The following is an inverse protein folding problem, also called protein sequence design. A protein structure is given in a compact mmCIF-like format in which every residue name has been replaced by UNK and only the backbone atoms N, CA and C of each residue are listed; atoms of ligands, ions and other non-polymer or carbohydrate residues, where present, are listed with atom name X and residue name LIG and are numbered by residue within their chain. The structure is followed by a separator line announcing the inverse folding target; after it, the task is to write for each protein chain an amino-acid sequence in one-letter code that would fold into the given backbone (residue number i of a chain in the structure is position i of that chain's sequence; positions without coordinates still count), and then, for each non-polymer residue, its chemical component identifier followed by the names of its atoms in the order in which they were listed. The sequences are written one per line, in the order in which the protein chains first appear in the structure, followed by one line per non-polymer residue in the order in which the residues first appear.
data_IF_937489693208
#
_entry.id   IF_937489693208
#
_cell.length_a   1.000
_cell.length_b   1.000
_cell.length_c   1.000
_cell.angle_alpha   90.00
_cell.angle_beta   90.00
_cell.angle_gamma   90.00
#
_symmetry.space_group_name_H-M   'P 1'
#
loop_
_entity.id
_entity.type
_entity.pdbx_description
1 polymer ?
#
# COMPACT_ATOMS: atom_id res chain seq x y z
N UNK A 1 -9.46 -7.63 50.71
CA UNK A 1 -10.86 -6.93 50.67
C UNK A 1 -10.76 -6.62 49.18
N UNK A 2 -10.95 -7.58 48.59
CA UNK A 2 -11.56 -8.03 47.08
C UNK A 2 -12.03 -6.83 46.59
N UNK A 3 -11.74 -5.94 45.71
CA UNK A 3 -12.47 -4.91 44.79
C UNK A 3 -13.47 -5.33 44.06
N UNK A 4 -14.43 -5.31 43.96
CA UNK A 4 -15.60 -5.79 42.89
C UNK A 4 -15.26 -5.42 41.38
N UNK A 5 -14.66 -5.87 40.95
CA UNK A 5 -14.24 -5.71 39.37
C UNK A 5 -16.10 -5.22 38.86
N UNK A 6 -15.97 -4.14 38.24
CA UNK A 6 -17.47 -3.50 37.50
C UNK A 6 -17.61 -4.59 36.49
N UNK A 7 -18.06 -5.01 36.04
CA UNK A 7 -18.89 -6.23 34.70
C UNK A 7 -17.88 -5.32 33.37
N UNK A 8 -17.48 -6.26 32.86
CA UNK A 8 -16.48 -5.31 31.45
C UNK A 8 -17.94 -4.71 30.68
N UNK A 9 -17.55 -3.44 30.39
CA UNK A 9 -18.67 -2.98 29.36
C UNK A 9 -19.42 -3.66 28.18
N UNK A 10 -20.46 -4.04 27.67
CA UNK A 10 -21.08 -5.05 26.88
C UNK A 10 -20.47 -4.78 25.87
N UNK A 11 -19.76 -5.44 25.05
CA UNK A 11 -19.34 -5.20 23.96
C UNK A 11 -20.37 -4.88 22.66
N UNK A 12 -20.63 -3.54 21.78
CA UNK A 12 -21.59 -3.75 20.89
C UNK A 12 -21.67 -4.55 20.09
N UNK A 13 -22.83 -5.22 19.93
CA UNK A 13 -23.14 -5.81 18.71
C UNK A 13 -22.88 -5.00 17.75
N UNK A 14 -21.67 -5.68 16.52
CA UNK A 14 -21.52 -4.86 15.80
C UNK A 14 -22.40 -6.16 14.78
N UNK A 15 -22.85 -5.33 13.69
CA UNK A 15 -23.44 -6.17 12.40
C UNK A 15 -22.11 -6.98 11.78
N UNK A 16 -22.25 -8.27 10.65
CA UNK A 16 -21.41 -8.93 10.22
C UNK A 16 -20.73 -8.29 8.92
N UNK A 17 -21.35 -7.14 8.24
CA UNK A 17 -21.40 -6.47 7.33
C UNK A 17 -20.05 -5.28 8.08
N UNK A 18 -20.31 -4.99 8.97
CA UNK A 18 -19.22 -3.63 9.70
C UNK A 18 -17.80 -4.55 10.31
N UNK A 19 -18.27 -6.09 10.55
CA UNK A 19 -17.17 -7.01 10.69
C UNK A 19 -16.12 -6.80 9.94
N UNK A 20 -17.05 -7.53 8.52
CA UNK A 20 -16.28 -8.07 7.24
C UNK A 20 -15.41 -6.93 6.82
N UNK A 21 -15.92 -5.67 6.44
CA UNK A 21 -16.05 -4.62 5.26
C UNK A 21 -15.83 -3.17 6.33
N UNK A 22 -15.19 -3.10 7.66
CA UNK A 22 -14.92 -2.33 8.63
C UNK A 22 -16.52 -1.62 9.00
N UNK A 23 -16.10 -0.80 9.53
CA UNK A 23 -17.41 0.06 10.14
C UNK A 23 -17.35 1.50 10.36
N UNK A 24 -16.81 1.96 9.01
CA UNK A 24 -16.35 3.60 8.92
C UNK A 24 -17.49 3.48 7.08
N UNK A 25 -18.42 4.14 6.95
CA UNK A 25 -19.17 4.24 5.69
C UNK A 25 -18.55 5.07 4.67
N UNK A 26 -17.65 5.59 4.89
CA UNK A 26 -16.71 6.11 3.19
C UNK A 26 -16.52 5.03 2.61
N UNK A 27 -17.04 5.44 1.24
CA UNK A 27 -17.00 4.29 0.06
C UNK A 27 -16.11 5.05 -0.71
N UNK A 28 -15.42 4.01 -1.78
CA UNK A 28 -14.90 4.24 -2.65
C UNK A 28 -13.50 4.50 -2.57
N UNK A 29 -12.56 4.26 -1.54
CA UNK A 29 -11.13 4.31 -1.30
C UNK A 29 -10.21 3.28 -2.06
N UNK A 30 -9.58 4.14 -3.16
CA UNK A 30 -8.86 3.57 -4.39
C UNK A 30 -7.16 2.73 -4.09
N UNK A 31 -6.91 4.21 -2.66
CA UNK A 31 -5.75 3.77 -2.38
C UNK A 31 -5.41 4.83 -0.90
N UNK A 32 -4.74 4.63 -0.22
CA UNK A 32 -4.16 4.85 1.29
C UNK A 32 -2.36 4.94 0.88
N UNK A 33 -2.45 6.42 1.16
CA UNK A 33 -0.83 6.61 1.08
C UNK A 33 0.03 7.42 2.38
N UNK A 34 0.80 7.39 2.69
CA UNK A 34 1.65 8.24 4.09
C UNK A 34 1.69 9.54 3.53
N UNK A 35 1.28 10.60 4.66
CA UNK A 35 1.99 11.47 4.10
C UNK A 35 2.10 12.31 5.34
N UNK A 36 3.62 12.96 5.42
CA UNK A 36 4.08 13.66 6.42
C UNK A 36 4.24 12.62 7.32
N UNK A 37 4.44 12.88 8.57
CA UNK A 37 4.61 12.31 10.30
C UNK A 37 4.12 11.51 10.42
N UNK A 38 2.55 12.04 10.75
CA UNK A 38 1.32 11.53 11.17
C UNK A 38 -0.01 11.38 10.50
N UNK A 39 0.19 11.57 9.38
CA UNK A 39 -0.99 11.62 8.47
C UNK A 39 -1.32 10.78 7.12
N UNK A 40 -2.08 10.80 6.41
CA UNK A 40 -2.38 9.85 5.30
C UNK A 40 -3.13 10.21 4.22
N UNK A 41 -2.98 10.02 3.02
CA UNK A 41 -3.54 10.69 1.89
C UNK A 41 -4.74 9.75 1.51
N UNK A 42 -5.97 9.78 1.28
CA UNK A 42 -7.05 9.01 0.69
C UNK A 42 -7.47 9.57 -0.60
N UNK A 43 -7.39 8.28 -1.58
CA UNK A 43 -6.98 8.56 -2.59
C UNK A 43 -9.04 7.82 -2.61
N UNK A 44 -9.44 9.04 -3.32
CA UNK A 44 -11.40 8.06 -3.54
C UNK A 44 -11.64 8.46 -4.76
N UNK A 45 -12.28 7.34 -5.34
CA UNK A 45 -12.68 7.18 -6.87
C UNK A 45 -14.55 7.37 -6.76
N UNK A 46 -14.89 8.62 -7.47
CA UNK A 46 -16.41 8.69 -7.51
C UNK A 46 -16.88 9.01 -8.84
N UNK A 47 -17.69 8.82 -9.49
CA UNK A 47 -18.01 9.31 -10.93
C UNK A 47 -17.26 9.62 -11.75
N UNK A 48 -16.02 8.39 -12.01
CA UNK A 48 -14.97 8.22 -12.91
C UNK A 48 -13.43 9.17 -12.46
N UNK A 49 -14.02 9.97 -11.08
CA UNK A 49 -13.28 11.18 -10.75
C UNK A 49 -12.22 10.80 -10.04
N UNK A 50 -11.15 10.84 -9.60
CA UNK A 50 -10.37 10.38 -8.17
C UNK A 50 -10.47 11.84 -7.11
N UNK A 51 -10.85 12.12 -6.15
CA UNK A 51 -10.57 13.05 -5.35
C UNK A 51 -9.39 12.48 -4.36
N UNK A 52 -8.90 13.74 -3.87
CA UNK A 52 -7.78 13.30 -2.99
C UNK A 52 -8.37 14.33 -1.30
N UNK A 53 -8.02 13.65 -0.10
CA UNK A 53 -8.10 14.44 1.34
C UNK A 53 -7.26 13.85 2.16
N UNK A 54 -6.90 14.43 3.10
CA UNK A 54 -5.73 13.90 3.95
C UNK A 54 -6.62 13.73 5.17
N UNK A 55 -6.03 12.89 5.95
CA UNK A 55 -6.13 12.49 7.46
C UNK A 55 -5.60 12.48 8.32
N UNK A 56 -5.85 12.49 9.82
CA UNK A 56 -4.88 12.00 10.52
C UNK A 56 -5.07 10.75 11.70
N UNK A 57 -4.16 10.25 11.82
CA UNK A 57 -3.91 9.15 12.83
C UNK A 57 -3.21 9.49 14.15
N UNK A 58 -3.94 8.30 15.00
CA UNK A 58 -2.58 8.19 16.15
C UNK A 58 -2.26 7.11 15.71
N UNK A 59 -1.12 6.75 15.77
CA UNK A 59 0.15 5.61 15.83
C UNK A 59 -0.15 5.06 17.41
N UNK A 60 -0.66 3.32 17.15
CA UNK A 60 -1.09 2.97 18.38
C UNK A 60 -0.12 1.62 17.96
N UNK A 61 -0.20 0.70 19.70
CA UNK A 61 0.00 -0.68 19.89
C UNK A 61 -0.73 -1.33 20.86
N UNK A 62 -0.71 -2.45 21.06
CA UNK A 62 -1.67 -3.44 22.02
C UNK A 62 -0.42 -4.02 23.07
N UNK A 63 -0.46 -3.66 24.11
CA UNK A 63 0.26 -3.83 25.57
C UNK A 63 -0.46 -4.81 26.25
N UNK A 64 0.17 -5.58 27.42
CA UNK A 64 0.05 -6.54 28.45
C UNK A 64 -0.72 -5.93 29.31
N UNK A 65 0.35 -4.68 29.85
CA UNK A 65 0.50 -4.01 31.15
C UNK A 65 -0.10 -2.65 30.94
N UNK A 66 -0.61 -1.37 31.41
CA UNK A 66 -0.89 0.07 31.51
C UNK A 66 0.54 0.85 31.69
N UNK A 67 1.01 0.38 33.01
CA UNK A 67 1.96 0.85 33.86
C UNK A 67 3.12 1.53 33.20
N UNK A 68 3.42 0.69 32.23
CA UNK A 68 5.26 0.57 31.37
C UNK A 68 4.60 2.06 30.48
N UNK A 69 3.66 2.18 30.05
CA UNK A 69 3.51 3.25 29.49
C UNK A 69 2.74 4.55 30.17
N UNK A 70 2.52 4.67 30.99
CA UNK A 70 2.25 5.73 31.48
C UNK A 70 3.17 6.86 32.23
N UNK A 71 4.00 6.32 32.59
CA UNK A 71 5.64 6.92 32.70
C UNK A 71 6.09 7.23 31.71
N UNK A 72 5.90 7.53 30.14
CA UNK A 72 6.41 7.67 29.15
C UNK A 72 6.35 9.41 29.06
N UNK A 73 7.67 9.93 28.93
CA UNK A 73 7.54 11.59 28.34
C UNK A 73 6.59 11.84 27.40
N UNK A 74 6.53 10.59 26.37
CA UNK A 74 5.89 11.12 25.45
C UNK A 74 4.27 11.16 25.40
N UNK A 75 3.49 10.93 26.69
CA UNK A 75 2.32 11.35 27.02
C UNK A 75 1.23 10.31 26.25
N UNK A 76 1.25 8.95 26.13
CA UNK A 76 0.56 8.15 25.18
C UNK A 76 -0.67 8.72 26.00
N UNK A 77 -1.99 8.23 25.11
CA UNK A 77 -3.25 7.81 25.62
C UNK A 77 -3.49 5.88 25.54
N UNK A 78 -3.57 5.95 26.71
CA UNK A 78 -4.34 4.61 27.15
C UNK A 78 -5.23 3.57 27.61
N UNK A 79 -5.73 3.32 26.80
CA UNK A 79 -7.43 2.79 26.90
C UNK A 79 -7.52 1.44 27.37
N UNK A 80 -8.36 1.14 28.16
CA UNK A 80 -8.47 -0.38 28.38
C UNK A 80 -9.36 -0.91 27.56
N UNK A 81 -9.29 -2.08 26.78
CA UNK A 81 -10.21 -2.35 25.93
C UNK A 81 -11.06 -3.81 27.05
N UNK A 82 -12.89 -3.71 26.28
CA UNK A 82 -12.98 -4.77 27.12
C UNK A 82 -12.85 -6.32 26.71
N UNK A 83 -13.15 -6.95 27.23
CA UNK A 83 -12.59 -8.93 27.40
C UNK A 83 -11.67 -8.93 27.87
N UNK A 84 -11.17 -10.59 28.07
CA UNK A 84 -10.20 -10.90 28.99
C UNK A 84 -8.86 -11.03 27.95
N UNK A 85 -8.26 -10.69 27.03
CA UNK A 85 -7.04 -10.60 26.28
C UNK A 85 -6.06 -10.19 26.55
N UNK A 86 -4.96 -11.17 26.66
CA UNK A 86 -3.56 -10.54 27.66
C UNK A 86 -3.33 -9.07 26.95
N UNK A 87 -3.72 -8.74 25.86
CA UNK A 87 -3.24 -7.37 25.03
C UNK A 87 -4.57 -6.99 25.30
N UNK A 88 -4.85 -5.86 26.08
CA UNK A 88 -6.35 -5.55 26.53
C UNK A 88 -5.98 -3.97 26.42
N UNK A 89 -4.77 -3.51 26.28
CA UNK A 89 -4.30 -1.82 26.48
C UNK A 89 -4.05 -1.32 25.36
N UNK A 90 -4.72 -0.32 24.94
CA UNK A 90 -4.72 0.55 23.30
C UNK A 90 -3.61 1.70 23.74
N UNK A 91 -2.61 1.68 23.15
CA UNK A 91 -1.72 2.62 23.84
C UNK A 91 -1.45 3.51 22.05
N UNK A 92 -1.91 4.68 22.28
CA UNK A 92 -1.64 5.61 21.19
C UNK A 92 -1.04 6.58 21.85
N UNK A 93 0.27 6.77 20.75
CA UNK A 93 1.00 7.94 20.56
C UNK A 93 1.13 9.20 19.86
N UNK A 94 1.10 10.24 19.98
CA UNK A 94 0.73 11.58 19.54
C UNK A 94 1.49 11.65 17.94
N UNK A 95 2.74 10.89 17.63
CA UNK A 95 3.38 10.91 16.41
C UNK A 95 4.00 9.31 16.39
N UNK A 96 4.74 9.46 15.05
CA UNK A 96 5.29 7.75 14.07
C UNK A 96 6.50 7.93 15.41
N UNK A 97 7.19 9.00 15.13
CA UNK A 97 8.92 9.13 16.29
C UNK A 97 8.74 8.56 17.25
N UNK A 98 7.63 9.00 18.22
CA UNK A 98 7.66 8.67 19.90
C UNK A 98 7.15 7.35 19.54
N UNK A 99 6.11 6.42 18.80
CA UNK A 99 5.37 5.38 18.38
C UNK A 99 6.70 4.46 17.93
N UNK A 100 7.33 4.52 17.76
CA UNK A 100 9.15 4.21 16.97
C UNK A 100 9.77 3.77 18.46
N UNK A 101 10.00 4.84 18.84
CA UNK A 101 10.97 5.06 20.11
C UNK A 101 10.26 4.34 21.32
N UNK A 102 9.15 4.20 21.44
CA UNK A 102 8.19 3.20 22.45
C UNK A 102 8.47 1.93 22.07
N UNK A 103 8.41 1.62 21.33
CA UNK A 103 7.79 0.17 20.38
C UNK A 103 9.54 -0.29 20.83
N UNK A 104 10.96 0.49 20.18
CA UNK A 104 11.68 -0.10 20.58
C UNK A 104 12.21 0.20 21.77
N UNK A 105 12.42 0.70 22.68
CA UNK A 105 11.96 0.83 24.28
C UNK A 105 11.49 -0.56 24.95
N UNK A 106 10.35 -1.24 24.32
CA UNK A 106 9.78 -2.45 24.62
C UNK A 106 10.62 -3.21 24.12
N UNK A 107 10.48 -3.56 23.16
CA UNK A 107 11.69 -4.56 22.48
C UNK A 107 12.76 -4.63 23.30
N UNK A 108 13.18 -3.81 23.42
CA UNK A 108 14.98 -4.07 24.65
C UNK A 108 14.42 -4.36 25.99
N UNK A 109 13.44 -3.93 26.73
CA UNK A 109 12.64 -4.41 28.15
C UNK A 109 12.08 -5.88 27.81
N UNK A 110 12.21 -6.22 26.82
CA UNK A 110 11.45 -7.51 26.37
C UNK A 110 9.78 -7.98 26.62
N UNK A 111 9.07 -6.32 27.03
CA UNK A 111 7.67 -6.32 27.42
C UNK A 111 6.78 -6.70 25.60
N UNK A 112 5.84 -7.60 26.20
CA UNK A 112 5.09 -8.12 25.41
C UNK A 112 4.09 -6.99 24.70
N UNK A 113 3.83 -6.80 23.40
CA UNK A 113 3.02 -6.09 22.67
C UNK A 113 2.93 -6.77 21.28
N UNK A 114 1.89 -6.19 20.65
CA UNK A 114 1.45 -6.12 19.29
C UNK A 114 1.52 -4.96 18.66
N UNK A 115 2.06 -5.35 17.44
CA UNK A 115 2.08 -3.39 16.45
C UNK A 115 1.83 -4.22 15.05
N UNK A 116 1.04 -3.22 14.44
CA UNK A 116 1.23 -2.58 12.73
C UNK A 116 2.61 -1.90 12.82
N UNK A 117 3.70 -2.18 11.35
CA UNK A 117 4.79 -1.62 10.87
C UNK A 117 4.29 -0.51 10.14
N UNK A 118 2.94 -0.63 9.36
CA UNK A 118 2.99 0.42 8.33
C UNK A 118 1.74 1.34 8.99
N UNK A 119 2.12 2.41 8.86
CA UNK A 119 1.32 4.07 9.18
C UNK A 119 -0.15 3.94 8.91
N UNK A 120 -0.41 3.21 7.20
CA UNK A 120 -1.38 3.09 6.40
C UNK A 120 -2.32 1.55 6.87
N UNK A 121 -1.85 1.09 7.40
CA UNK A 121 -2.61 -0.35 8.05
C UNK A 121 -2.82 0.22 9.10
N UNK A 122 -2.17 0.75 9.92
CA UNK A 122 -2.82 1.05 11.63
C UNK A 122 -3.27 2.38 11.28
N UNK A 123 -3.73 3.04 10.59
CA UNK A 123 -4.89 3.99 10.30
C UNK A 123 -6.64 3.40 9.72
N UNK A 124 -6.04 2.25 8.28
CA UNK A 124 -7.30 1.32 8.18
C UNK A 124 -7.58 0.90 9.33
N UNK A 125 -6.70 0.08 10.38
CA UNK A 125 -6.97 -1.05 11.35
C UNK A 125 -8.20 0.00 11.90
N UNK A 126 -7.57 1.16 12.36
CA UNK A 126 -7.90 2.15 13.68
C UNK A 126 -9.17 3.09 13.35
N UNK A 127 -9.23 2.96 11.85
CA UNK A 127 -10.66 4.10 11.53
C UNK A 127 -11.55 3.41 11.09
N UNK A 128 -11.48 1.89 10.75
CA UNK A 128 -12.18 1.06 10.02
C UNK A 128 -12.65 1.34 9.00
N UNK A 129 -11.71 1.99 7.75
CA UNK A 129 -12.10 2.11 6.86
C UNK A 129 -11.12 0.98 5.98
N UNK A 130 -11.82 1.01 4.93
CA UNK A 130 -11.35 -0.27 4.09
C UNK A 130 -11.37 0.76 2.30
N UNK A 131 -10.45 -0.16 1.91
CA UNK A 131 -9.85 0.19 0.27
C UNK A 131 -11.50 -0.45 -0.81
N UNK A 132 -11.93 0.10 -1.56
CA UNK A 132 -12.66 -0.35 -2.92
C UNK A 132 -14.05 -1.05 -1.73
N UNK A 133 -14.57 -0.35 -0.63
CA UNK A 133 -15.70 -0.29 -0.07
C UNK A 133 -16.73 0.24 -0.85
N UNK A 134 -17.53 -0.42 -1.51
CA UNK A 134 -19.05 -0.22 -1.88
C UNK A 134 -18.76 0.06 -3.57
N UNK A 135 -17.86 -0.57 -3.61
CA UNK A 135 -17.21 -0.86 -5.59
C UNK A 135 -17.33 -2.65 -5.45
N UNK A 136 -17.67 -2.40 -6.98
CA UNK A 136 -17.71 -3.56 -7.80
C UNK A 136 -16.36 -3.59 -8.36
N UNK A 137 -16.43 -5.01 -8.95
CA UNK A 137 -15.02 -4.94 -10.22
C UNK A 137 -14.95 -4.24 -11.47
N UNK A 138 -16.36 -3.95 -11.82
CA UNK A 138 -16.17 -2.65 -12.77
C UNK A 138 -15.61 -1.89 -12.44
N UNK A 139 -15.78 -0.89 -11.36
CA UNK A 139 -15.40 0.43 -10.85
C UNK A 139 -14.26 1.04 -10.26
N UNK A 140 -12.87 0.29 -10.47
CA UNK A 140 -11.69 0.71 -10.19
C UNK A 140 -11.40 0.63 -11.50
N UNK A 141 -10.12 1.52 -11.93
CA UNK A 141 -10.02 1.74 -13.85
C UNK A 141 -8.73 0.77 -13.41
N UNK A 142 -8.26 -0.09 -14.28
CA UNK A 142 -7.38 -1.22 -14.29
C UNK A 142 -6.57 -0.73 -15.63
N UNK A 143 -5.22 -0.88 -15.52
CA UNK A 143 -4.61 -0.40 -16.37
C UNK A 143 -3.55 -1.72 -16.89
N UNK A 144 -3.62 -2.45 -17.72
CA UNK A 144 -2.73 -3.60 -18.06
C UNK A 144 -1.65 -2.98 -18.77
N UNK A 145 -0.43 -3.24 -18.86
CA UNK A 145 0.88 -3.05 -19.63
C UNK A 145 2.00 -4.58 -19.48
N UNK A 146 2.64 -4.20 -20.87
CA UNK A 146 3.65 -4.95 -21.24
C UNK A 146 4.32 -4.37 -22.07
N UNK A 147 5.59 -5.09 -21.79
CA UNK A 147 6.71 -4.29 -23.34
C UNK A 147 7.44 -5.26 -23.73
N UNK A 148 7.59 -5.14 -25.05
CA UNK A 148 9.07 -5.48 -25.63
C UNK A 148 10.56 -4.70 -25.85
N UNK A 149 11.51 -5.87 -25.30
CA UNK A 149 12.76 -5.15 -25.84
C UNK A 149 13.41 -6.02 -26.99
N UNK A 150 14.68 -5.62 -27.29
CA UNK A 150 15.60 -6.21 -28.44
C UNK A 150 16.46 -7.05 -27.29
N UNK A 151 16.03 -7.08 -25.72
CA UNK A 151 17.62 -7.79 -25.21
C UNK A 151 16.62 -7.80 -23.58
N UNK A 152 17.02 -8.84 -23.17
CA UNK A 152 16.83 -9.26 -21.59
C UNK A 152 17.33 -8.45 -20.62
N UNK A 153 18.61 -7.87 -20.32
CA UNK A 153 19.27 -7.14 -19.36
C UNK A 153 18.76 -5.24 -19.70
N UNK A 154 18.56 -5.02 -18.83
CA UNK A 154 18.08 -3.43 -18.94
C UNK A 154 19.14 -2.56 -19.12
N UNK A 155 20.76 -2.90 -17.95
CA UNK A 155 21.62 -2.07 -17.74
C UNK A 155 22.60 -2.76 -19.38
N UNK A 156 22.54 -3.59 -20.24
CA UNK A 156 23.22 -3.91 -21.61
C UNK A 156 23.13 -2.57 -22.08
N UNK A 157 24.00 -1.74 -22.75
CA UNK A 157 24.08 -0.96 -23.90
C UNK A 157 22.95 -0.91 -25.27
N UNK A 158 22.88 -2.29 -25.43
CA UNK A 158 22.54 -2.21 -26.80
C UNK A 158 21.29 -2.91 -26.48
N UNK A 159 20.73 -3.01 -25.40
CA UNK A 159 18.87 -3.42 -25.01
C UNK A 159 18.47 -2.19 -25.38
N UNK A 160 17.21 -1.83 -25.83
CA UNK A 160 16.42 -0.82 -25.87
C UNK A 160 14.61 -1.70 -25.92
N UNK A 161 13.57 -0.71 -25.11
CA UNK A 161 12.35 -0.97 -24.96
C UNK A 161 12.00 -0.54 -26.75
N UNK A 162 11.31 -1.28 -27.34
CA UNK A 162 11.02 -0.84 -29.02
C UNK A 162 9.18 -0.94 -28.86
N UNK A 163 8.72 -1.59 -27.75
CA UNK A 163 7.12 -1.23 -28.04
C UNK A 163 6.57 -1.18 -26.99
N UNK A 164 5.28 -0.42 -26.27
CA UNK A 164 4.76 -0.61 -24.82
C UNK A 164 4.00 -0.68 -25.07
N UNK A 165 3.00 -1.96 -24.76
CA UNK A 165 1.17 -2.33 -25.08
C UNK A 165 0.39 -1.94 -23.64
N UNK A 166 -0.31 -1.16 -23.42
CA UNK A 166 -0.95 -0.47 -22.86
C UNK A 166 -3.05 -1.18 -23.26
N UNK A 167 -3.35 -1.62 -22.33
CA UNK A 167 -4.83 -1.62 -22.12
C UNK A 167 -5.69 -1.16 -21.13
N UNK A 168 -6.74 -0.18 -21.31
CA UNK A 168 -7.43 -0.45 -20.03
C UNK A 168 -8.65 -0.65 -19.88
N UNK A 169 -9.31 -0.51 -18.72
CA UNK A 169 -10.31 -1.20 -18.45
C UNK A 169 -11.92 -0.41 -18.80
N UNK A 170 -11.38 0.71 -19.53
CA UNK A 170 -12.19 1.53 -20.36
C UNK A 170 -12.38 1.31 -21.21
N UNK A 171 -11.95 0.30 -22.07
CA UNK A 171 -11.76 0.15 -23.53
C UNK A 171 -10.58 0.85 -24.35
N UNK A 172 -9.68 1.75 -24.04
CA UNK A 172 -8.34 1.96 -24.70
C UNK A 172 -7.53 0.85 -24.72
N UNK A 173 -6.94 1.08 -25.75
CA UNK A 173 -5.54 0.00 -26.80
C UNK A 173 -4.76 0.78 -27.33
N UNK A 174 -3.77 0.85 -26.82
CA UNK A 174 -2.68 1.53 -27.26
C UNK A 174 -1.26 0.50 -27.75
N UNK A 175 -0.59 1.27 -28.96
CA UNK A 175 0.91 0.45 -28.89
C UNK A 175 1.49 1.62 -29.17
N UNK A 176 2.64 1.73 -28.53
CA UNK A 176 3.72 3.24 -28.32
C UNK A 176 4.90 2.33 -28.81
N UNK A 177 4.98 2.80 -29.84
CA UNK A 177 6.41 2.02 -31.00
C UNK A 177 7.63 3.09 -30.63
N UNK A 178 8.50 2.61 -30.49
CA UNK A 178 9.90 3.40 -30.54
C UNK A 178 9.92 4.09 -31.82
N UNK A 179 10.49 4.90 -31.96
CA UNK A 179 10.02 6.21 -33.20
C UNK A 179 11.53 6.46 -33.29
N UNK A 180 11.91 7.62 -32.38
CA UNK A 180 13.18 8.33 -32.66
C UNK A 180 14.24 8.16 -31.15
N UNK A 181 13.98 8.12 -30.14
CA UNK A 181 14.88 7.88 -28.99
C UNK A 181 13.73 7.12 -28.10
N UNK A 182 14.39 6.40 -27.12
CA UNK A 182 13.51 5.65 -26.08
C UNK A 182 13.43 6.73 -24.83
N UNK A 183 14.12 8.11 -24.60
CA UNK A 183 13.24 9.18 -24.29
C UNK A 183 11.99 9.89 -24.37
N UNK A 184 11.74 9.66 -25.40
CA UNK A 184 10.49 10.44 -26.23
C UNK A 184 9.28 9.05 -25.82
N UNK A 185 9.55 7.55 -26.24
CA UNK A 185 8.98 6.72 -25.97
C UNK A 185 8.36 6.35 -24.32
N UNK A 186 9.40 6.98 -23.49
CA UNK A 186 9.02 6.32 -22.14
C UNK A 186 8.42 7.84 -21.10
N UNK A 187 8.41 8.82 -22.33
CA UNK A 187 7.85 10.12 -21.91
C UNK A 187 6.63 9.96 -22.00
N UNK A 188 5.95 9.50 -23.51
CA UNK A 188 4.88 9.00 -23.92
C UNK A 188 3.68 7.89 -22.98
N UNK A 189 4.34 7.18 -22.30
CA UNK A 189 3.88 6.04 -21.53
C UNK A 189 3.48 6.96 -20.19
N UNK A 190 4.40 7.94 -19.81
CA UNK A 190 4.70 8.26 -18.56
C UNK A 190 3.22 9.17 -18.67
N UNK A 191 3.04 10.07 -19.59
CA UNK A 191 1.75 10.71 -20.01
C UNK A 191 0.35 9.87 -20.17
N UNK A 192 0.55 8.97 -20.71
CA UNK A 192 -0.54 7.72 -21.12
C UNK A 192 -1.16 7.46 -19.53
N UNK A 193 -0.32 6.94 -18.92
CA UNK A 193 -0.44 6.38 -17.38
C UNK A 193 -1.66 7.47 -16.53
N UNK A 194 -0.77 8.30 -16.74
CA UNK A 194 -1.27 9.63 -16.23
C UNK A 194 -2.53 10.42 -16.86
N UNK A 195 -3.00 10.27 -17.97
CA UNK A 195 -3.99 10.65 -18.32
C UNK A 195 -4.95 9.77 -18.16
N UNK A 196 -4.90 8.19 -18.24
CA UNK A 196 -5.48 7.04 -18.10
C UNK A 196 -6.49 7.14 -16.88
N UNK A 197 -5.22 7.84 -15.73
CA UNK A 197 -5.25 7.99 -14.42
C UNK A 197 -6.02 6.08 -13.57
N UNK A 198 -5.14 5.01 -13.33
CA UNK A 198 -5.58 3.87 -12.87
C UNK A 198 -5.40 3.75 -11.54
N UNK A 199 -6.32 3.08 -10.65
CA UNK A 199 -6.16 2.84 -9.80
C UNK A 199 -5.61 1.44 -9.56
N UNK A 200 -5.31 0.71 -10.55
CA UNK A 200 -4.75 -0.51 -10.60
C UNK A 200 -3.74 -0.41 -12.21
N UNK A 201 -2.56 -1.17 -12.23
CA UNK A 201 -1.56 -1.11 -12.90
C UNK A 201 -1.16 -2.77 -12.93
N UNK A 202 -1.32 -3.54 -13.94
CA UNK A 202 -1.82 -4.88 -14.49
C UNK A 202 -0.92 -5.50 -15.19
N UNK A 203 -0.26 -6.74 -15.33
CA UNK A 203 0.73 -7.16 -16.14
C UNK A 203 1.08 -8.75 -15.85
N UNK A 204 2.21 -9.27 -16.69
CA UNK A 204 2.48 -10.42 -16.54
C UNK A 204 4.32 -10.27 -16.00
N UNK A 205 4.73 -10.50 -14.49
CA UNK A 205 5.97 -10.51 -14.37
C UNK A 205 6.33 -9.21 -14.33
N UNK A 206 5.37 -8.31 -13.64
CA UNK A 206 5.62 -6.73 -13.63
C UNK A 206 6.93 -6.38 -12.59
N UNK A 207 6.64 -7.11 -11.68
CA UNK A 207 7.61 -6.81 -10.65
C UNK A 207 9.45 -7.55 -10.61
N UNK A 208 9.37 -8.53 -11.94
CA UNK A 208 10.99 -8.97 -11.81
C UNK A 208 11.14 -8.37 -13.30
N UNK A 209 10.43 -7.95 -13.95
CA UNK A 209 10.79 -7.61 -15.45
C UNK A 209 10.76 -6.32 -15.65
N UNK A 210 9.01 -6.01 -16.40
CA UNK A 210 8.63 -5.00 -16.76
C UNK A 210 8.84 -3.53 -15.80
N UNK A 211 8.29 -3.50 -14.98
CA UNK A 211 8.72 -1.96 -14.16
C UNK A 211 10.40 -1.82 -13.82
N UNK A 212 11.04 -3.01 -13.60
CA UNK A 212 12.50 -2.99 -12.96
C UNK A 212 13.27 -2.33 -14.34
N UNK A 213 12.88 -2.73 -15.73
CA UNK A 213 13.41 -2.44 -17.22
C UNK A 213 13.53 -1.01 -17.65
N UNK A 214 12.19 -0.97 -17.18
CA UNK A 214 11.20 0.76 -17.70
C UNK A 214 12.06 1.57 -16.94
N UNK A 215 12.21 1.58 -15.57
CA UNK A 215 12.80 2.08 -14.67
C UNK A 215 14.19 2.02 -15.03
N UNK A 216 15.30 1.35 -15.40
CA UNK A 216 16.69 1.62 -15.34
C UNK A 216 16.72 2.11 -16.67
N UNK A 217 16.09 2.01 -17.78
CA UNK A 217 16.15 2.69 -19.27
C UNK A 217 15.88 3.79 -18.59
N UNK A 218 14.40 4.58 -18.41
CA UNK A 218 14.08 5.37 -17.96
C UNK A 218 15.37 6.38 -17.45
N UNK A 219 16.09 5.68 -15.91
CA UNK A 219 16.96 6.53 -15.82
C UNK A 219 18.23 6.89 -16.54
N UNK A 220 18.52 5.74 -17.03
CA UNK A 220 19.99 5.89 -18.71
C UNK A 220 19.75 6.73 -18.96
N UNK A 221 18.39 7.06 -19.90
CA UNK A 221 18.00 8.39 -20.86
C UNK A 221 17.68 9.39 -20.07
N UNK A 222 17.86 9.68 -19.06
CA UNK A 222 17.27 10.88 -18.16
C UNK A 222 16.04 11.04 -18.20
N UNK A 223 15.05 10.32 -18.04
CA UNK A 223 13.15 10.04 -17.98
C UNK A 223 13.21 9.89 -16.67
N UNK A 224 12.19 10.31 -15.81
CA UNK A 224 11.62 9.99 -14.72
C UNK A 224 9.97 9.17 -15.03
N UNK A 225 9.99 7.98 -14.61
CA UNK A 225 8.41 7.33 -14.96
C UNK A 225 7.21 7.99 -13.89
N UNK A 226 6.87 9.07 -13.63
CA UNK A 226 5.83 10.15 -12.63
C UNK A 226 5.29 9.48 -12.47
N UNK A 227 4.65 8.08 -12.57
CA UNK A 227 3.30 7.03 -12.90
C UNK A 227 2.84 7.59 -11.60
N UNK A 228 3.27 8.19 -10.25
CA UNK A 228 2.36 8.69 -9.05
C UNK A 228 1.33 9.57 -9.33
N UNK A 229 0.49 9.27 -8.14
CA UNK A 229 -0.55 10.42 -8.35
C UNK A 229 -0.68 11.66 -7.55
N UNK A 230 1.05 11.67 -6.82
CA UNK A 230 1.71 13.06 -6.01
C UNK A 230 2.52 13.52 -7.33
N UNK A 231 2.43 13.03 -8.59
CA UNK A 231 4.03 12.97 -9.81
C UNK A 231 5.55 12.43 -8.62
N UNK A 232 5.21 11.48 -7.88
CA UNK A 232 6.50 10.95 -7.59
C UNK A 232 6.87 9.97 -8.69
N UNK A 233 8.21 9.18 -9.34
CA UNK A 233 8.42 8.68 -9.89
C UNK A 233 8.07 6.81 -9.61
N UNK A 234 7.95 5.58 -10.39
CA UNK A 234 7.93 4.36 -10.33
C UNK A 234 9.52 4.48 -9.37
N UNK A 235 9.21 3.53 -7.96
CA UNK A 235 9.66 3.14 -7.30
C UNK A 235 10.30 2.10 -7.45
N UNK A 236 11.68 1.33 -7.85
CA UNK A 236 11.84 0.03 -7.12
C UNK A 236 12.74 0.17 -5.62
N UNK A 237 12.36 -1.05 -5.40
CA UNK A 237 12.64 -1.38 -3.99
C UNK A 237 14.18 -1.90 -3.86
N UNK A 238 14.62 -1.66 -3.54
CA UNK A 238 16.40 -1.75 -2.87
C UNK A 238 16.62 -3.29 -2.72
N UNK A 239 16.20 -4.33 -2.64
CA UNK A 239 16.28 -5.82 -2.71
C UNK A 239 15.21 -6.70 -2.64
N UNK A 240 14.96 -8.05 -2.52
CA UNK A 240 14.58 -8.92 -2.30
C UNK A 240 13.18 -8.98 -1.87
N UNK A 241 11.94 -9.20 -2.12
CA UNK A 241 11.03 -9.29 -1.53
C UNK A 241 10.91 -10.85 -1.78
N UNK A 242 10.03 -11.68 -1.00
CA UNK A 242 9.47 -13.22 -0.80
C UNK A 242 8.20 -13.70 -1.04
N UNK A 243 7.05 -13.61 -2.22
CA UNK A 243 5.45 -14.35 -1.90
C UNK A 243 6.35 -15.60 -1.93
N UNK A 244 4.62 -16.30 -1.00
CA UNK A 244 5.04 -17.59 -0.70
C UNK A 244 3.29 -17.73 -1.28
N UNK A 245 3.45 -18.83 -2.08
CA UNK A 245 2.07 -20.02 -2.62
C UNK A 245 2.32 -20.93 -2.61
N UNK A 246 1.60 -21.62 -1.29
CA UNK A 246 1.61 -22.87 -1.16
C UNK A 246 3.07 -23.24 -0.44
N UNK A 247 3.57 -24.49 -1.05
CA UNK A 247 5.01 -24.82 -0.26
C UNK A 247 5.90 -23.93 -1.03
N UNK A 248 5.98 -22.86 -2.61
CA UNK A 248 6.68 -22.58 -2.84
C UNK A 248 6.82 -21.04 -2.11
N UNK A 249 8.17 -20.59 -2.60
CA UNK A 249 8.30 -19.29 -2.25
C UNK A 249 9.32 -18.38 -2.78
N UNK A 250 8.95 -17.90 -3.69
CA UNK A 250 9.54 -17.24 -4.86
C UNK A 250 9.85 -15.64 -4.62
N UNK A 251 11.37 -15.18 -4.84
CA UNK A 251 11.81 -13.62 -4.73
C UNK A 251 11.20 -12.85 -5.88
N UNK A 252 11.24 -11.43 -5.58
CA UNK A 252 10.69 -10.49 -6.34
C UNK A 252 11.07 -9.27 -5.78
N UNK A 253 11.16 -8.39 -7.10
CA UNK A 253 11.66 -7.35 -6.59
C UNK A 253 10.30 -5.98 -6.73
N UNK A 254 9.93 -5.75 -5.13
CA UNK A 254 8.72 -5.11 -5.17
C UNK A 254 9.01 -3.77 -5.76
N UNK A 255 7.61 -3.52 -6.45
CA UNK A 255 7.93 -1.71 -7.02
C UNK A 255 6.79 -1.07 -6.26
N UNK A 256 6.66 0.41 -6.34
CA UNK A 256 5.46 1.44 -5.68
C UNK A 256 5.31 2.26 -6.36
N UNK A 257 4.36 2.51 -6.61
CA UNK A 257 3.72 4.02 -7.78
C UNK A 257 2.15 4.41 -6.64
N UNK A 258 3.11 5.62 -6.51
CA UNK A 258 2.02 6.46 -4.82
C UNK A 258 1.08 6.46 -5.75
N UNK A 259 -0.29 6.12 -4.09
CA UNK A 259 -1.51 6.30 -4.82
C UNK A 259 -2.26 4.90 -5.93
N UNK A 260 -1.26 4.16 -6.36
CA UNK A 260 -1.74 3.57 -7.17
C UNK A 260 -1.47 1.92 -6.82
N UNK A 261 -2.71 0.69 -7.01
CA UNK A 261 -1.96 -0.65 -6.75
C UNK A 261 -1.10 -1.42 -7.79
N UNK A 262 -0.37 -2.56 -7.55
CA UNK A 262 -0.02 -3.10 -8.59
C UNK A 262 -0.27 -4.70 -8.49
N UNK A 263 -0.72 -5.57 -9.13
CA UNK A 263 -1.13 -6.34 -9.56
C UNK A 263 -0.48 -7.44 -10.66
N UNK A 264 0.46 -7.69 -10.45
CA UNK A 264 1.61 -9.14 -11.02
C UNK A 264 0.65 -10.44 -10.96
N UNK A 265 -0.13 -10.37 -12.15
CA UNK A 265 -0.43 -11.94 -12.90
C UNK A 265 0.38 -13.45 -12.42
N UNK A 266 1.36 -12.91 -12.94
CA UNK A 266 2.53 -14.20 -12.54
C UNK A 266 2.04 -14.60 -11.03
N UNK A 267 2.68 -13.71 -10.01
CA UNK A 267 2.22 -13.84 -8.46
C UNK A 267 0.82 -14.83 -8.33
N UNK A 268 -0.45 -14.03 -9.16
CA UNK A 268 -1.59 -14.63 -8.31
C UNK A 268 -1.69 -16.07 -9.15
N UNK A 269 -1.23 -16.47 -10.43
CA UNK A 269 -1.63 -17.74 -10.95
C UNK A 269 -0.76 -18.53 -10.32
N UNK A 270 0.49 -18.15 -9.77
CA UNK A 270 1.10 -19.12 -8.61
C UNK A 270 -0.04 -19.26 -7.16
N UNK A 271 -0.62 -18.75 -7.09
CA UNK A 271 -1.63 -18.12 -6.02
C UNK A 271 -2.95 -18.94 -5.82
N UNK A 272 -2.97 -19.26 -7.14
CA UNK A 272 -4.56 -20.12 -7.71
C UNK A 272 -3.97 -21.41 -7.91
N UNK A 273 -3.07 -21.64 -8.44
CA UNK A 273 -2.55 -22.91 -8.95
C UNK A 273 -1.71 -23.91 -7.78
N UNK A 274 -2.22 -23.89 -6.31
CA UNK A 274 -1.62 -24.32 -5.34
C UNK A 274 -2.93 -25.47 -5.20
#
# INVERSE_FOLDING_TARGET
MDDPRTPPSPIPVRDTAELLFGHDPLPGIVAVERFGGDGVRLYRRHDGTVSMAEDQFRPWLLAERAERWRGLRAGPVIEELAGEHPLRYLVEFPDWSRFLDAVQGAQDAGDRIFRLRSPVEQYLVRSGRTLFKDMVFADPRRLQIDIETTGLEARDPESQVIVIAIKSSDGVEELLVLEHDEAELLQRVTERVRALDPDVIEGHNLFNFDLPFLATRAERVGVSLRWGRDGSPVRIGSGTSRFKAGALTMPYTPAYIYGRHIVDTYQQIQRYDI
#
